data_IF_555197387771
#
_entry.id   IF_555197387771
#
_cell.length_a   1.000
_cell.length_b   1.000
_cell.length_c   1.000
_cell.angle_alpha   90.00
_cell.angle_beta   90.00
_cell.angle_gamma   90.00
#
_symmetry.space_group_name_H-M   'P 1'
#
loop_
_entity.id
_entity.type
_entity.pdbx_description
1 polymer ?
#
# COMPACT_ATOMS: atom_id res chain seq x y z
N UNK A 1 -23.59 -40.82 -30.02
CA UNK A 1 -22.75 -40.82 -28.89
C UNK A 1 -21.32 -40.27 -29.16
N UNK A 2 -20.71 -40.36 -30.16
CA UNK A 2 -19.52 -39.52 -30.00
C UNK A 2 -19.39 -38.31 -30.11
N UNK A 3 -20.31 -37.85 -30.64
CA UNK A 3 -20.01 -35.89 -31.23
C UNK A 3 -20.87 -35.28 -29.70
N UNK A 4 -21.34 -36.48 -28.67
CA UNK A 4 -21.79 -35.47 -27.80
C UNK A 4 -20.43 -35.47 -26.69
N UNK A 5 -19.77 -36.54 -26.14
CA UNK A 5 -18.65 -36.90 -25.84
C UNK A 5 -17.34 -35.74 -26.12
N UNK A 6 -17.41 -35.41 -27.46
CA UNK A 6 -16.44 -33.89 -27.94
C UNK A 6 -16.68 -32.97 -27.80
N UNK A 7 -18.00 -32.75 -27.61
CA UNK A 7 -18.34 -31.29 -27.02
C UNK A 7 -18.13 -31.15 -25.70
N UNK A 8 -18.55 -32.18 -24.78
CA UNK A 8 -18.54 -31.96 -23.75
C UNK A 8 -16.67 -31.94 -22.84
N UNK A 9 -16.10 -32.57 -23.57
CA UNK A 9 -14.88 -32.68 -23.65
C UNK A 9 -14.47 -31.15 -23.81
N UNK A 10 -14.43 -30.39 -24.99
CA UNK A 10 -14.23 -29.14 -25.12
C UNK A 10 -15.15 -28.17 -24.16
N UNK A 11 -15.86 -28.39 -23.48
CA UNK A 11 -16.82 -27.42 -22.24
C UNK A 11 -15.59 -27.38 -21.32
N UNK A 12 -15.47 -28.71 -20.93
CA UNK A 12 -14.11 -28.66 -19.67
C UNK A 12 -12.77 -28.39 -20.05
N UNK A 13 -12.24 -28.60 -21.10
CA UNK A 13 -11.32 -27.56 -20.99
C UNK A 13 -11.23 -26.00 -21.71
N UNK A 14 -12.14 -25.67 -22.12
CA UNK A 14 -12.71 -24.25 -22.07
C UNK A 14 -12.49 -23.93 -20.62
N UNK A 15 -13.24 -24.59 -19.08
CA UNK A 15 -13.34 -24.30 -18.20
C UNK A 15 -11.96 -23.93 -17.11
N UNK A 16 -11.37 -25.14 -17.65
CA UNK A 16 -9.79 -25.15 -17.31
C UNK A 16 -8.96 -24.17 -17.77
N UNK A 17 -9.51 -23.35 -18.64
CA UNK A 17 -8.92 -22.07 -19.10
C UNK A 17 -8.92 -20.73 -18.51
N UNK A 18 -10.08 -21.09 -17.63
CA UNK A 18 -10.26 -19.40 -15.91
C UNK A 18 -8.49 -19.40 -15.81
N UNK A 19 -8.24 -18.40 -16.83
CA UNK A 19 -7.07 -17.68 -16.59
C UNK A 19 -7.42 -17.16 -14.49
N UNK A 20 -6.76 -16.96 -14.03
CA UNK A 20 -6.83 -16.49 -12.78
C UNK A 20 -6.38 -15.00 -12.70
N UNK A 21 -7.25 -14.24 -12.84
CA UNK A 21 -6.74 -12.74 -12.90
C UNK A 21 -6.50 -12.12 -11.98
N UNK A 22 -4.93 -11.77 -12.08
CA UNK A 22 -3.69 -11.49 -11.32
C UNK A 22 -4.36 -9.82 -10.82
N UNK A 23 -4.63 -10.07 -9.23
CA UNK A 23 -5.04 -8.29 -9.10
C UNK A 23 -4.11 -8.00 -8.67
N UNK A 24 -4.46 -6.08 -9.20
CA UNK A 24 -3.06 -5.17 -8.99
C UNK A 24 -4.14 -4.23 -8.24
N UNK A 25 -3.11 -4.55 -7.58
CA UNK A 25 -2.96 -3.44 -6.51
C UNK A 25 -2.92 -2.08 -7.09
N UNK A 26 -3.34 -0.86 -5.97
CA UNK A 26 -3.15 0.42 -6.69
C UNK A 26 -1.23 0.46 -6.45
N UNK A 27 -1.04 0.16 -5.56
CA UNK A 27 0.89 -0.08 -5.84
C UNK A 27 1.28 -0.40 -6.94
N UNK A 28 1.13 -1.31 -7.47
CA UNK A 28 1.07 -1.48 -9.23
C UNK A 28 1.40 -0.78 -10.28
N UNK A 29 0.15 0.36 -10.20
CA UNK A 29 -0.43 0.81 -11.28
C UNK A 29 0.63 2.30 -11.27
N UNK A 30 1.80 2.39 -11.32
CA UNK A 30 2.61 2.86 -11.25
C UNK A 30 2.57 4.07 -12.13
N UNK A 31 2.20 3.65 -13.41
CA UNK A 31 1.81 4.95 -14.14
C UNK A 31 1.08 5.93 -14.13
N UNK A 32 -0.11 5.29 -12.94
CA UNK A 32 -0.92 6.41 -13.22
C UNK A 32 -0.95 7.41 -11.60
N UNK A 33 -0.01 6.94 -10.91
CA UNK A 33 0.07 8.11 -9.91
C UNK A 33 1.65 8.49 -9.82
N UNK A 34 2.72 8.06 -10.36
CA UNK A 34 3.97 8.54 -10.78
C UNK A 34 3.84 9.84 -11.06
N UNK A 35 3.20 9.97 -12.09
CA UNK A 35 3.32 11.64 -12.68
C UNK A 35 2.37 12.58 -11.75
N UNK A 36 1.92 11.90 -10.65
CA UNK A 36 1.08 13.11 -9.90
C UNK A 36 2.23 13.49 -8.54
N UNK A 37 3.37 12.61 -8.75
CA UNK A 37 4.23 12.75 -7.34
C UNK A 37 5.20 13.87 -8.04
N UNK A 38 5.51 14.12 -9.28
CA UNK A 38 6.59 14.92 -9.79
C UNK A 38 6.48 16.43 -9.70
N UNK A 39 7.99 17.57 -8.91
CA UNK A 39 7.96 18.18 -8.31
C UNK A 39 6.78 18.13 -7.24
N UNK A 40 6.91 17.40 -6.58
CA UNK A 40 5.90 17.44 -5.43
C UNK A 40 6.99 16.87 -4.37
N UNK A 41 6.80 17.30 -2.84
CA UNK A 41 7.28 16.92 -1.45
C UNK A 41 6.10 15.91 -1.26
N UNK A 42 6.83 15.03 -1.04
CA UNK A 42 5.87 13.27 -0.80
C UNK A 42 6.34 13.00 0.27
N UNK A 43 5.15 12.80 1.34
CA UNK A 43 5.33 11.71 2.14
C UNK A 43 4.75 10.11 2.04
N UNK A 44 5.26 9.25 2.84
CA UNK A 44 4.23 7.97 1.98
C UNK A 44 4.26 7.15 3.46
N UNK A 45 2.84 6.87 3.97
CA UNK A 45 2.13 5.91 4.55
C UNK A 45 2.84 4.48 4.25
N UNK A 46 3.95 3.79 4.40
CA UNK A 46 3.80 2.68 4.29
C UNK A 46 4.80 1.77 5.07
N UNK A 47 4.53 0.19 5.00
CA UNK A 47 4.97 -1.03 5.87
C UNK A 47 5.50 -1.97 5.51
N UNK A 48 6.33 -2.81 5.96
CA UNK A 48 6.96 -3.82 5.42
C UNK A 48 6.08 -4.90 4.23
N UNK A 49 5.08 -4.56 4.49
CA UNK A 49 4.07 -5.23 3.14
C UNK A 49 3.81 -4.43 1.63
N UNK A 50 4.20 -3.26 1.85
CA UNK A 50 4.39 -2.03 0.49
C UNK A 50 4.77 -2.60 -0.31
N UNK A 51 4.79 -3.85 -1.16
CA UNK A 51 5.44 -4.46 -1.86
C UNK A 51 4.53 -3.94 -3.14
N UNK A 52 5.58 -3.89 -4.13
CA UNK A 52 5.27 -3.86 -5.87
C UNK A 52 5.03 -5.28 -6.21
N UNK A 53 4.47 -6.16 -6.40
CA UNK A 53 4.76 -7.63 -6.93
C UNK A 53 5.18 -7.32 -8.71
N UNK A 54 6.84 -8.07 -8.85
CA UNK A 54 6.84 -8.12 -10.09
C UNK A 54 6.22 -9.09 -11.23
N UNK A 55 5.15 -9.81 -10.45
CA UNK A 55 4.44 -10.63 -11.91
C UNK A 55 2.70 -10.16 -11.78
N UNK A 56 2.51 -8.82 -11.41
CA UNK A 56 1.46 -7.79 -11.52
C UNK A 56 1.89 -7.27 -12.60
N UNK A 57 2.99 -7.19 -13.23
CA UNK A 57 3.37 -6.08 -13.88
C UNK A 57 3.91 -6.65 -15.25
N UNK A 58 3.57 -5.78 -16.38
CA UNK A 58 3.71 -5.97 -17.65
C UNK A 58 5.25 -5.91 -18.20
N UNK A 59 6.02 -6.66 -19.11
CA UNK A 59 7.20 -6.92 -19.20
C UNK A 59 7.77 -4.93 -20.00
N UNK A 60 6.80 -4.36 -20.64
CA UNK A 60 7.14 -3.06 -20.63
C UNK A 60 7.31 -2.49 -19.35
N UNK A 61 6.39 -2.27 -18.56
CA UNK A 61 6.25 -1.79 -17.27
C UNK A 61 8.14 -2.29 -16.35
N UNK A 62 8.10 -3.80 -16.03
CA UNK A 62 8.86 -3.70 -15.65
C UNK A 62 10.58 -3.71 -16.15
N UNK A 63 10.84 -3.35 -17.23
CA UNK A 63 12.12 -2.69 -17.87
C UNK A 63 11.94 -1.32 -17.72
N UNK A 64 10.64 -0.47 -18.20
CA UNK A 64 10.37 0.99 -17.79
C UNK A 64 11.05 1.49 -16.23
N UNK A 65 10.42 0.60 -15.58
CA UNK A 65 10.98 0.98 -14.18
C UNK A 65 12.04 0.06 -13.30
N UNK A 66 12.88 -0.63 -14.17
CA UNK A 66 13.70 -1.74 -14.02
C UNK A 66 13.50 -2.35 -12.79
N UNK A 67 12.65 -3.10 -13.11
CA UNK A 67 11.60 -3.83 -11.66
C UNK A 67 12.48 -5.21 -12.00
N UNK A 68 12.89 -6.05 -11.47
CA UNK A 68 13.58 -7.37 -11.76
C UNK A 68 12.85 -8.17 -10.70
N UNK A 69 12.77 -7.89 -9.45
CA UNK A 69 11.87 -8.76 -8.87
C UNK A 69 11.19 -7.99 -7.68
N UNK A 70 10.17 -8.79 -6.47
CA UNK A 70 9.40 -7.77 -5.97
C UNK A 70 10.10 -6.46 -5.29
N UNK A 71 9.20 -5.93 -5.15
CA UNK A 71 10.31 -4.31 -4.83
C UNK A 71 9.64 -3.52 -4.19
N UNK A 72 10.12 -3.10 -2.52
CA UNK A 72 9.09 -2.02 -1.55
C UNK A 72 8.86 -0.56 -2.11
N UNK A 73 7.60 -0.32 -2.26
CA UNK A 73 7.23 0.95 -2.50
C UNK A 73 8.48 2.37 -2.42
N UNK A 74 8.68 2.07 -1.39
CA UNK A 74 9.65 3.22 -0.87
C UNK A 74 10.90 3.15 -1.91
N UNK A 75 11.46 2.26 -1.69
CA UNK A 75 12.40 2.00 -2.66
C UNK A 75 12.63 1.80 -4.44
N UNK A 76 11.32 1.72 -5.18
CA UNK A 76 10.93 2.03 -6.00
C UNK A 76 10.89 3.49 -6.58
N UNK A 77 10.08 3.88 -5.24
CA UNK A 77 9.81 5.92 -5.67
C UNK A 77 11.11 6.14 -5.22
N UNK A 78 12.18 5.90 -4.35
CA UNK A 78 13.55 6.70 -4.48
C UNK A 78 14.33 6.55 -5.68
N UNK A 79 14.48 5.23 -6.40
CA UNK A 79 15.41 4.90 -7.04
C UNK A 79 14.59 5.70 -9.15
N UNK A 80 13.46 6.09 -8.05
CA UNK A 80 12.57 6.68 -9.42
C UNK A 80 12.72 8.76 -9.43
N UNK A 81 13.42 8.66 -8.28
CA UNK A 81 14.19 10.23 -7.76
C UNK A 81 12.62 11.55 -7.20
N UNK A 82 11.98 10.55 -6.90
CA UNK A 82 10.97 11.05 -6.38
C UNK A 82 11.23 12.07 -5.10
N UNK A 83 11.24 12.95 -4.59
CA UNK A 83 11.38 13.96 -3.81
C UNK A 83 10.73 13.24 -2.42
N UNK A 84 10.93 12.56 -1.87
CA UNK A 84 10.14 11.79 -0.70
C UNK A 84 11.22 12.29 1.01
N UNK A 85 10.30 13.33 1.48
CA UNK A 85 10.76 14.00 2.91
C UNK A 85 10.30 12.92 4.25
N UNK A 86 9.51 12.42 3.58
CA UNK A 86 9.87 11.15 4.82
C UNK A 86 8.91 10.01 4.85
N UNK A 87 8.95 9.35 5.29
CA UNK A 87 7.57 8.41 5.78
C UNK A 87 7.29 7.66 7.14
N UNK A 88 6.01 7.92 7.06
CA UNK A 88 5.04 7.64 8.20
C UNK A 88 5.13 6.02 8.43
N UNK A 89 5.87 5.60 9.30
CA UNK A 89 5.57 4.54 10.22
C UNK A 89 4.28 3.76 10.95
N UNK A 90 3.59 3.19 10.50
CA UNK A 90 1.92 2.90 11.38
C UNK A 90 2.66 1.72 12.59
N UNK A 91 1.72 1.55 13.14
CA UNK A 91 2.01 0.22 14.58
C UNK A 91 2.83 -0.93 13.90
N UNK A 92 3.34 -1.65 14.21
CA UNK A 92 4.28 -2.95 13.81
C UNK A 92 5.32 -2.20 12.89
N UNK A 93 5.48 -1.15 12.95
CA UNK A 93 6.92 -0.07 11.53
C UNK A 93 6.78 -0.02 10.31
N UNK A 94 7.60 0.51 10.12
CA UNK A 94 8.29 0.73 8.01
C UNK A 94 9.02 -0.27 7.18
N UNK A 95 9.75 -0.90 8.35
CA UNK A 95 10.29 -2.54 8.05
C UNK A 95 10.30 -3.60 8.63
N UNK A 96 9.45 -3.10 9.94
CA UNK A 96 8.82 -4.13 10.30
C UNK A 96 9.53 -5.18 11.46
N UNK A 97 9.60 -5.11 12.85
CA UNK A 97 10.39 -5.85 13.51
C UNK A 97 9.60 -5.71 15.15
N UNK A 98 8.48 -4.49 14.77
CA UNK A 98 7.96 -4.37 16.44
C UNK A 98 7.05 -4.67 16.34
N UNK A 99 6.49 -5.64 17.22
CA UNK A 99 5.16 -6.34 18.12
C UNK A 99 4.47 -5.69 18.20
N UNK A 100 2.67 -6.52 18.16
CA UNK A 100 1.72 -5.69 18.23
C UNK A 100 1.75 -4.77 19.74
N UNK A 101 1.41 -3.52 19.74
CA UNK A 101 1.26 -2.52 20.47
C UNK A 101 2.41 -2.32 21.11
N UNK A 102 3.56 -2.59 20.52
CA UNK A 102 4.90 -1.66 20.60
C UNK A 102 5.24 -0.39 20.20
N UNK A 103 6.13 0.16 20.71
CA UNK A 103 5.97 1.49 20.60
C UNK A 103 7.26 1.63 19.17
N UNK A 104 6.79 2.06 18.25
CA UNK A 104 7.68 2.26 16.74
C UNK A 104 8.55 3.77 17.06
N UNK A 105 9.99 3.83 16.93
CA UNK A 105 10.50 4.74 17.04
C UNK A 105 10.75 5.50 15.76
N UNK A 106 10.57 6.77 15.66
CA UNK A 106 11.18 7.29 14.64
C UNK A 106 12.90 7.69 14.65
N UNK A 107 13.44 7.49 12.72
CA UNK A 107 14.42 7.27 12.80
C UNK A 107 14.76 7.26 11.20
N UNK A 108 16.16 7.19 10.82
CA UNK A 108 16.44 7.08 9.36
C UNK A 108 16.61 5.75 8.79
N UNK A 109 15.63 5.90 7.79
CA UNK A 109 16.00 3.99 7.38
C UNK A 109 17.27 3.51 6.46
N UNK A 110 18.01 2.67 6.97
CA UNK A 110 19.12 2.26 6.40
C UNK A 110 19.33 2.24 4.97
N UNK A 111 18.49 1.95 4.35
CA UNK A 111 18.23 1.07 3.03
C UNK A 111 18.77 2.75 2.04
N UNK A 112 17.90 3.66 2.29
CA UNK A 112 17.39 4.56 1.53
C UNK A 112 17.70 5.94 2.00
N UNK A 113 18.30 6.10 3.41
CA UNK A 113 18.80 7.27 4.09
C UNK A 113 17.64 8.21 4.50
N UNK A 114 16.18 7.94 3.97
CA UNK A 114 15.04 9.01 4.09
C UNK A 114 14.63 8.37 5.65
N UNK A 115 14.41 9.79 6.32
CA UNK A 115 13.49 10.10 7.76
C UNK A 115 12.19 9.21 8.02
N UNK A 116 12.46 8.47 8.60
CA UNK A 116 11.14 7.61 8.88
C UNK A 116 10.28 8.28 10.28
N UNK A 117 8.97 8.48 10.38
CA UNK A 117 8.27 9.05 11.34
C UNK A 117 7.47 8.29 11.87
N UNK A 118 7.56 8.35 13.04
CA UNK A 118 6.25 7.20 13.97
C UNK A 118 5.31 7.78 14.16
N UNK A 119 3.93 7.18 13.80
CA UNK A 119 2.53 7.01 13.74
C UNK A 119 2.42 6.42 14.89
N UNK A 120 3.01 5.84 16.04
CA UNK A 120 2.92 4.94 16.92
C UNK A 120 3.95 4.69 17.81
N UNK A 121 3.89 6.15 18.29
CA UNK A 121 5.45 6.32 19.49
C UNK A 121 4.48 6.46 20.90
N UNK A 122 3.08 5.85 21.04
CA UNK A 122 2.60 6.59 22.22
C UNK A 122 1.93 8.00 21.97
N UNK A 123 2.08 8.25 21.03
CA UNK A 123 0.86 9.79 21.30
C UNK A 123 -0.37 9.76 20.16
N UNK A 124 -1.24 10.77 19.93
CA UNK A 124 -2.11 10.30 18.68
C UNK A 124 -2.09 9.91 17.89
N UNK A 125 -1.36 9.32 17.39
CA UNK A 125 -1.26 8.57 15.97
C UNK A 125 -1.41 9.27 14.76
N UNK A 126 -1.07 10.60 15.19
CA UNK A 126 -1.60 11.82 13.81
C UNK A 126 -0.24 12.36 13.76
N UNK A 127 0.41 12.41 12.63
CA UNK A 127 1.27 13.40 12.19
C UNK A 127 1.70 14.79 12.86
N UNK A 128 2.57 15.13 13.39
CA UNK A 128 2.90 16.93 13.48
C UNK A 128 2.88 17.32 12.12
N UNK A 129 2.38 18.83 12.72
CA UNK A 129 1.31 20.20 11.73
C UNK A 129 2.80 20.27 11.03
N UNK A 130 4.23 20.17 12.19
CA UNK A 130 5.69 20.62 11.40
C UNK A 130 5.52 19.89 10.63
N UNK A 131 5.68 18.93 9.92
CA UNK A 131 5.84 18.02 8.74
C UNK A 131 4.85 18.01 8.08
N UNK A 132 3.70 18.26 8.33
CA UNK A 132 2.46 18.04 7.10
C UNK A 132 2.74 19.45 6.46
N UNK A 133 2.90 20.44 6.88
CA UNK A 133 3.59 21.77 6.94
C UNK A 133 4.56 21.46 5.20
N UNK A 134 5.61 20.65 5.21
CA UNK A 134 6.65 20.59 4.59
C UNK A 134 6.59 19.81 3.44
N UNK A 135 4.99 18.99 2.84
CA UNK A 135 4.14 17.97 2.21
C UNK A 135 3.22 18.96 1.19
N UNK A 136 3.28 18.57 -0.03
CA UNK A 136 2.48 18.83 -0.93
C UNK A 136 1.56 17.37 -1.31
N UNK A 137 1.77 16.34 -1.09
CA UNK A 137 1.05 15.11 -1.36
C UNK A 137 1.63 14.02 -0.10
N UNK A 138 0.99 13.50 0.15
CA UNK A 138 0.32 11.85 1.02
C UNK A 138 0.49 11.09 0.13
N UNK A 139 1.23 9.50 -0.08
CA UNK A 139 0.73 8.38 -0.80
C UNK A 139 0.94 7.63 0.70
N UNK A 140 -0.18 6.85 0.65
CA UNK A 140 -1.07 6.09 1.43
C UNK A 140 -0.77 4.28 0.82
N UNK A 141 -0.26 3.75 1.09
CA UNK A 141 -0.27 1.80 1.22
C UNK A 141 -0.07 1.22 2.19
N UNK A 142 -1.07 1.48 3.17
CA UNK A 142 -1.90 0.08 4.25
C UNK A 142 -2.25 -0.70 3.53
N UNK A 143 -2.44 -2.12 3.57
CA UNK A 143 -4.11 -2.92 3.31
C UNK A 143 -5.00 -3.24 4.64
N UNK A 144 -6.11 -3.12 4.58
CA UNK A 144 -6.95 -3.13 5.08
C UNK A 144 -7.12 -4.96 5.40
N UNK A 145 -7.60 -5.23 6.09
CA UNK A 145 -8.00 -6.69 6.12
C UNK A 145 -9.38 -6.77 7.06
N UNK A 146 -10.46 -5.88 6.76
CA UNK A 146 -11.51 -6.15 6.73
C UNK A 146 -11.91 -6.35 8.61
N UNK A 147 -11.11 -6.42 9.53
CA UNK A 147 -11.25 -6.68 11.00
C UNK A 147 -11.25 -5.21 11.51
N UNK A 148 -11.87 -5.59 12.76
CA UNK A 148 -12.83 -3.88 13.69
C UNK A 148 -11.93 -3.46 14.04
N UNK A 149 -10.46 -4.64 14.97
CA UNK A 149 -9.93 -4.30 15.53
C UNK A 149 -8.69 -3.44 14.68
N UNK A 150 -8.50 -3.42 13.81
CA UNK A 150 -6.97 -3.24 13.03
C UNK A 150 -6.77 -2.30 12.78
N UNK A 151 -5.58 -1.57 12.82
CA UNK A 151 -5.62 -0.05 13.31
C UNK A 151 -5.21 0.50 11.99
N UNK A 152 -5.27 -0.18 10.90
CA UNK A 152 -4.75 0.81 9.38
C UNK A 152 -5.81 1.57 8.85
N UNK A 153 -7.23 1.12 9.37
CA UNK A 153 -8.02 2.20 9.04
C UNK A 153 -8.04 3.00 9.61
N UNK A 154 -7.46 3.17 11.18
CA UNK A 154 -7.97 4.77 11.64
C UNK A 154 -6.56 5.27 11.44
N UNK A 155 -5.49 4.84 11.04
CA UNK A 155 -4.42 5.42 10.46
C UNK A 155 -4.70 6.00 9.47
N UNK A 156 -5.54 5.53 8.78
CA UNK A 156 -6.18 6.69 7.24
C UNK A 156 -6.83 7.36 7.80
N UNK A 157 -7.94 7.45 8.29
CA UNK A 157 -8.74 8.31 9.16
C UNK A 157 -8.09 9.66 9.69
N UNK A 158 -6.97 9.20 10.41
CA UNK A 158 -6.32 10.54 11.45
C UNK A 158 -5.42 11.50 10.21
N UNK A 159 -4.72 9.96 8.74
CA UNK A 159 -3.76 10.91 7.98
C UNK A 159 -4.81 12.18 6.92
N UNK A 160 -6.04 11.49 6.96
CA UNK A 160 -7.15 11.99 6.12
C UNK A 160 -7.26 13.59 6.56
N UNK A 161 -7.43 13.38 7.79
CA UNK A 161 -7.60 14.99 8.59
C UNK A 161 -6.57 15.98 8.88
N UNK A 162 -5.56 15.09 8.96
CA UNK A 162 -3.80 15.74 8.86
C UNK A 162 -3.90 16.28 7.24
N UNK A 163 -4.09 15.58 6.58
CA UNK A 163 -4.13 16.18 5.30
C UNK A 163 -5.12 17.53 4.75
N UNK A 164 -5.96 17.07 5.27
CA UNK A 164 -7.34 18.37 5.31
C UNK A 164 -7.11 19.26 5.85
N UNK A 165 -6.39 19.17 6.63
CA UNK A 165 -5.89 20.45 7.77
C UNK A 165 -4.91 21.38 7.29
N UNK A 166 -4.10 20.63 6.61
CA UNK A 166 -3.03 21.48 6.21
C UNK A 166 -2.71 21.25 4.37
N UNK A 167 -3.83 21.36 3.63
CA UNK A 167 -4.17 20.91 2.26
C UNK A 167 -3.52 20.34 1.49
N UNK A 168 -3.02 19.18 2.10
CA UNK A 168 -2.24 18.07 1.30
C UNK A 168 -3.16 17.06 0.82
N UNK A 169 -2.53 17.17 -0.78
CA UNK A 169 -3.38 15.56 -1.46
C UNK A 169 -3.08 14.29 -0.75
N UNK A 170 -3.97 13.79 -0.72
CA UNK A 170 -3.44 12.16 -0.27
C UNK A 170 -4.28 11.80 -1.83
N UNK A 171 -3.09 10.25 -1.97
CA UNK A 171 -3.67 9.58 -2.48
C UNK A 171 -3.32 8.27 -1.96
N UNK A 172 -4.36 7.35 -2.36
CA UNK A 172 -5.02 5.73 -1.90
C UNK A 172 -4.28 5.04 -2.55
N UNK A 173 -3.24 4.13 -2.23
CA UNK A 173 -2.83 3.13 -3.29
C UNK A 173 -3.57 1.76 -2.76
N UNK A 174 -4.74 1.55 -2.97
CA UNK A 174 -5.71 0.51 -2.92
C UNK A 174 -5.13 -1.08 -2.75
N UNK A 175 -5.40 -1.92 -1.85
CA UNK A 175 -4.91 -3.20 -1.75
C UNK A 175 -6.32 -3.76 -1.47
N UNK A 176 -6.30 -4.94 -2.31
CA UNK A 176 -7.69 -5.51 -2.01
C UNK A 176 -7.82 -6.37 -0.35
N UNK A 177 -9.27 -6.01 0.24
CA UNK A 177 -9.24 -6.79 1.61
C UNK A 177 -9.23 -8.30 1.18
N UNK A 178 -8.51 -8.51 1.79
CA UNK A 178 -8.54 -10.49 1.80
C UNK A 178 -10.02 -11.29 2.44
N UNK A 179 -10.71 -11.02 3.45
CA UNK A 179 -11.89 -10.86 3.98
C UNK A 179 -13.34 -10.63 3.16
N UNK A 180 -13.15 -9.14 2.58
CA UNK A 180 -14.38 -8.97 1.94
C UNK A 180 -15.24 -9.64 0.97
N UNK A 181 -15.57 -10.61 1.23
CA UNK A 181 -16.33 -11.60 0.37
C UNK A 181 -17.15 -12.05 1.82
N UNK A 182 -16.95 -11.80 2.67
CA UNK A 182 -18.25 -12.02 3.82
C UNK A 182 -17.93 -11.69 4.60
N UNK A 183 -18.65 -11.08 5.71
CA UNK A 183 -19.26 -10.44 7.25
C UNK A 183 -19.83 -11.35 7.93
N UNK A 184 -18.89 -11.69 9.43
CA UNK A 184 -19.13 -12.34 10.48
C UNK A 184 -18.37 -11.52 11.54
N UNK A 185 -19.34 -12.23 12.60
CA UNK A 185 -18.76 -11.85 14.24
C UNK A 185 -19.92 -11.06 14.59
N UNK A 186 -20.06 -11.04 16.22
CA UNK A 186 -21.65 -10.13 17.01
C UNK A 186 -21.52 -8.79 16.51
N UNK A 187 -22.85 -8.23 16.61
CA UNK A 187 -23.38 -7.22 16.80
C UNK A 187 -22.38 -6.58 17.86
N UNK A 188 -21.66 -5.34 17.48
CA UNK A 188 -21.34 -4.69 18.22
C UNK A 188 -22.09 -4.05 19.76
N UNK A 189 -22.63 -4.40 20.65
CA UNK A 189 -23.53 -3.57 21.74
C UNK A 189 -22.74 -2.47 22.43
N UNK A 190 -23.08 -0.90 22.14
CA UNK A 190 -22.32 -0.17 22.76
C UNK A 190 -23.15 0.78 24.16
#
# INVERSE_FOLDING_TARGET
>A
MKRLSISLIIILLASCMAHSQIVRCGADRIDQYLPLLQNKRVGIVAHKASYIYANSLTKKELRKYRISQDTHLVDLLAAQHVNIECVFAPEHGFRGTADAGEKVSSGVDAQTGIMVRSLYDGNTGRPSDSIMALLDVVLFDLQDVGLRYYTYLTTMVKMMEACATHNVHMIILDRPNPNGHYVDGPILDM
#
